data_IF_297227652815
#
_entry.id   IF_297227652815
#
_cell.length_a   1.000
_cell.length_b   1.000
_cell.length_c   1.000
_cell.angle_alpha   90.00
_cell.angle_beta   90.00
_cell.angle_gamma   90.00
#
_symmetry.space_group_name_H-M   'P 1'
#
loop_
_entity.id
_entity.type
_entity.pdbx_description
1 polymer ?
#
# COMPACT_ATOMS: atom_id res chain seq x y z
N UNK A 1 -9.26 5.44 -14.15
CA UNK A 1 -8.92 3.52 -14.52
C UNK A 1 -7.24 3.64 -14.09
N UNK A 2 -6.75 2.36 -13.96
CA UNK A 2 -5.43 2.77 -14.01
C UNK A 2 -4.56 2.02 -15.32
N UNK A 3 -3.50 1.93 -15.96
CA UNK A 3 -2.58 0.85 -16.48
C UNK A 3 -1.17 0.87 -15.99
N UNK A 4 -0.88 -0.43 -16.20
CA UNK A 4 1.00 -0.77 -16.14
C UNK A 4 1.30 -0.46 -17.03
N UNK A 5 2.81 -0.07 -17.43
CA UNK A 5 3.48 -0.31 -18.32
C UNK A 5 4.46 -1.11 -17.70
N UNK A 6 5.11 -2.17 -18.70
CA UNK A 6 6.38 -2.71 -17.67
C UNK A 6 7.32 -2.47 -19.04
N UNK A 7 8.46 -2.24 -18.44
CA UNK A 7 9.71 -1.70 -19.12
C UNK A 7 10.65 -3.13 -19.51
N UNK A 8 11.18 -3.50 -20.21
CA UNK A 8 12.20 -4.56 -20.67
C UNK A 8 13.61 -3.82 -20.22
N UNK A 9 14.79 -4.64 -19.98
CA UNK A 9 15.70 -4.18 -20.09
C UNK A 9 16.56 -3.79 -21.44
N UNK A 10 15.98 -3.98 -22.72
CA UNK A 10 16.20 -3.60 -24.05
C UNK A 10 15.35 -2.24 -24.08
N UNK A 11 14.66 -1.66 -23.17
CA UNK A 11 13.71 -0.62 -23.12
C UNK A 11 12.34 -0.07 -23.60
N UNK A 12 12.09 -1.27 -24.34
CA UNK A 12 10.79 -1.88 -24.36
C UNK A 12 9.77 -1.91 -24.14
N UNK A 13 8.56 -0.74 -24.52
CA UNK A 13 7.23 -0.90 -23.25
C UNK A 13 6.31 -1.93 -23.69
N UNK A 14 5.73 -2.42 -22.79
CA UNK A 14 4.38 -2.98 -23.27
C UNK A 14 3.53 -2.63 -21.89
N UNK A 15 2.05 -2.63 -22.50
CA UNK A 15 1.09 -1.72 -21.64
C UNK A 15 0.16 -2.76 -21.17
N UNK A 16 -0.56 -2.99 -20.20
CA UNK A 16 -1.15 -4.36 -19.94
C UNK A 16 -2.92 -3.08 -19.03
N UNK A 17 -4.10 -3.55 -19.18
CA UNK A 17 -5.34 -2.92 -18.64
C UNK A 17 -5.48 -3.79 -17.57
N UNK A 18 -5.88 -2.65 -16.45
CA UNK A 18 -5.90 -3.22 -15.10
C UNK A 18 -7.10 -4.13 -15.33
N UNK A 19 -6.49 -5.53 -14.23
CA UNK A 19 -7.64 -7.09 -14.79
C UNK A 19 -8.61 -6.58 -13.02
N UNK A 20 -8.06 -6.35 -12.08
CA UNK A 20 -9.22 -5.56 -11.28
C UNK A 20 -8.65 -4.51 -10.05
N UNK A 21 -9.63 -4.40 -9.18
CA UNK A 21 -9.73 -3.01 -8.31
C UNK A 21 -10.15 -3.67 -7.18
N UNK A 22 -9.94 -3.48 -5.99
CA UNK A 22 -10.28 -3.71 -5.00
C UNK A 22 -10.18 -2.60 -3.79
N UNK A 23 -11.26 -1.88 -3.35
CA UNK A 23 -11.44 -0.93 -2.21
C UNK A 23 -11.39 -1.07 -0.87
N UNK A 24 -10.72 -0.55 -0.30
CA UNK A 24 -10.75 -0.94 0.93
C UNK A 24 -10.96 0.43 1.88
N UNK A 25 -10.50 0.40 3.13
CA UNK A 25 -11.41 1.75 4.21
C UNK A 25 -10.09 3.03 3.51
N UNK A 26 -9.36 2.95 3.53
CA UNK A 26 -8.07 3.73 3.17
C UNK A 26 -7.09 3.67 1.77
N UNK A 27 -7.24 2.61 1.35
CA UNK A 27 -6.79 2.16 0.56
C UNK A 27 -7.49 1.36 -1.07
N UNK A 28 -6.68 1.16 -1.80
CA UNK A 28 -6.65 0.40 -3.22
C UNK A 28 -5.81 -0.69 -3.50
N UNK A 29 -6.52 -1.63 -3.45
CA UNK A 29 -5.27 -2.75 -4.30
C UNK A 29 -5.37 -2.69 -5.77
N UNK A 30 -4.64 -2.55 -7.04
CA UNK A 30 -4.79 -2.85 -8.20
C UNK A 30 -4.29 -3.99 -8.42
N UNK A 31 -4.64 -4.73 -9.46
CA UNK A 31 -3.89 -6.03 -10.17
C UNK A 31 -3.94 -6.33 -11.46
N UNK A 32 -2.96 -6.51 -11.93
CA UNK A 32 -2.50 -6.76 -13.79
C UNK A 32 -2.33 -8.56 -13.63
N UNK A 33 -3.01 -9.41 -13.89
CA UNK A 33 -3.33 -11.05 -13.95
C UNK A 33 -2.38 -10.78 -15.32
N UNK A 34 -1.44 -11.93 -15.01
CA UNK A 34 -0.43 -12.10 -16.40
C UNK A 34 -1.59 -13.09 -17.73
N UNK A 35 -2.47 -13.87 -17.61
CA UNK A 35 -2.39 -14.84 -18.41
C UNK A 35 -1.83 -15.39 -19.30
N UNK A 36 -0.46 -15.43 -19.23
CA UNK A 36 0.49 -15.42 -19.53
C UNK A 36 1.32 -14.68 -20.80
N UNK A 37 1.05 -13.43 -20.34
CA UNK A 37 1.15 -11.87 -21.27
C UNK A 37 2.58 -11.21 -20.35
N UNK A 38 2.80 -11.78 -19.80
CA UNK A 38 3.72 -10.81 -18.23
C UNK A 38 5.06 -11.71 -18.71
N UNK A 39 6.15 -10.94 -19.08
CA UNK A 39 7.70 -11.47 -19.65
C UNK A 39 8.37 -11.81 -18.39
N UNK A 40 9.06 -12.94 -18.05
CA UNK A 40 9.92 -13.46 -16.98
C UNK A 40 10.77 -11.99 -16.39
N UNK A 41 10.92 -12.39 -15.00
CA UNK A 41 11.55 -11.15 -14.24
C UNK A 41 12.10 -10.89 -14.37
N UNK A 42 13.43 -12.08 -14.88
CA UNK A 42 14.80 -11.10 -15.37
C UNK A 42 14.65 -10.48 -16.48
N UNK A 43 13.29 -10.54 -17.39
CA UNK A 43 13.57 -9.29 -18.58
C UNK A 43 13.19 -8.21 -18.34
N UNK A 44 12.57 -7.75 -16.96
CA UNK A 44 12.04 -6.97 -17.07
C UNK A 44 13.04 -5.93 -16.22
N UNK A 45 13.14 -4.57 -16.37
CA UNK A 45 13.70 -3.45 -15.50
C UNK A 45 13.21 -2.73 -14.69
N UNK A 46 11.87 -2.27 -14.81
CA UNK A 46 10.55 -1.78 -13.68
C UNK A 46 10.14 -1.42 -13.97
N UNK A 47 8.47 -1.09 -13.53
CA UNK A 47 7.03 -1.09 -13.32
C UNK A 47 6.89 -0.01 -13.19
N UNK A 48 5.83 0.37 -14.40
CA UNK A 48 5.38 1.90 -14.21
C UNK A 48 3.83 2.32 -14.14
N UNK A 49 3.37 2.87 -12.94
CA UNK A 49 1.83 2.82 -13.20
C UNK A 49 1.57 3.89 -13.18
N UNK A 50 0.74 4.25 -14.26
CA UNK A 50 -0.68 5.28 -14.80
C UNK A 50 -1.59 5.44 -14.24
N UNK A 51 -1.91 7.03 -13.68
CA UNK A 51 -3.49 7.15 -13.39
C UNK A 51 -3.81 7.49 -15.43
N UNK A 52 -5.42 6.95 -15.14
CA UNK A 52 -6.09 6.76 -16.68
C UNK A 52 -7.00 7.80 -16.18
N UNK A 53 -7.42 8.97 -17.13
CA UNK A 53 -8.81 9.65 -17.39
C UNK A 53 -9.10 10.14 -18.52
N UNK A 54 -10.38 10.46 -18.68
CA UNK A 54 -10.49 11.18 -19.84
C UNK A 54 -10.11 12.68 -19.84
N UNK A 55 -9.71 12.77 -20.88
CA UNK A 55 -9.64 14.47 -20.74
C UNK A 55 -10.85 14.99 -21.08
N UNK A 56 -10.69 15.67 -19.66
CA UNK A 56 -11.74 17.03 -19.48
C UNK A 56 -11.73 18.34 -19.88
N UNK A 57 -12.05 18.79 -21.02
CA UNK A 57 -11.86 20.08 -21.44
C UNK A 57 -13.01 20.50 -20.64
N UNK A 58 -13.03 21.28 -19.76
CA UNK A 58 -12.85 22.38 -19.28
C UNK A 58 -13.06 23.30 -20.42
N UNK A 59 -13.52 23.51 -21.19
CA UNK A 59 -14.01 25.11 -21.83
C UNK A 59 -13.94 24.88 -23.56
N UNK A 60 -15.11 25.60 -24.36
CA UNK A 60 -15.35 25.73 -25.46
C UNK A 60 -16.41 24.63 -25.94
N UNK A 61 -17.19 25.26 -26.03
CA UNK A 61 -18.98 24.67 -26.68
C UNK A 61 -18.48 25.00 -28.23
N UNK A 62 -18.11 23.83 -28.81
CA UNK A 62 -18.46 23.51 -30.46
C UNK A 62 -19.04 22.51 -30.98
N UNK A 63 -19.83 22.49 -31.72
CA UNK A 63 -21.10 21.18 -31.76
C UNK A 63 -19.98 20.00 -32.07
N UNK A 64 -20.24 18.65 -31.52
CA UNK A 64 -19.83 17.29 -31.75
C UNK A 64 -19.81 16.46 -31.10
N UNK A 65 -21.19 15.78 -31.08
CA UNK A 65 -21.50 14.39 -30.29
C UNK A 65 -20.46 13.87 -30.98
N UNK A 66 -18.96 13.59 -30.33
CA UNK A 66 -18.06 12.45 -30.80
C UNK A 66 -18.08 11.12 -29.57
N UNK A 67 -18.18 9.93 -30.23
CA UNK A 67 -18.28 8.92 -29.68
C UNK A 67 -17.77 9.02 -28.81
N UNK A 68 -18.00 8.15 -26.95
CA UNK A 68 -16.92 8.23 -26.37
C UNK A 68 -16.21 7.27 -26.17
N UNK A 69 -15.74 6.86 -27.17
CA UNK A 69 -14.29 5.33 -27.69
C UNK A 69 -13.62 6.35 -28.46
N UNK A 70 -13.88 7.96 -28.94
CA UNK A 70 -12.93 8.90 -30.00
C UNK A 70 -12.32 9.61 -28.53
N UNK A 71 -12.53 9.59 -27.40
CA UNK A 71 -11.57 10.93 -26.46
C UNK A 71 -10.14 10.40 -26.15
N UNK A 72 -9.27 11.29 -26.52
CA UNK A 72 -7.83 10.89 -26.31
C UNK A 72 -7.99 11.27 -24.60
N UNK A 73 -7.52 9.71 -24.05
CA UNK A 73 -7.25 9.74 -22.25
C UNK A 73 -5.81 10.16 -22.35
N UNK A 74 -6.02 10.78 -21.32
CA UNK A 74 -4.84 11.53 -20.42
C UNK A 74 -4.01 10.78 -19.70
N UNK A 75 -2.89 10.68 -19.44
CA UNK A 75 -1.92 9.70 -18.59
C UNK A 75 -1.63 10.46 -17.53
N UNK A 76 -1.43 10.21 -16.31
CA UNK A 76 -0.96 10.44 -15.63
C UNK A 76 0.00 9.96 -14.52
N UNK A 77 1.48 9.52 -14.83
CA UNK A 77 2.66 9.26 -14.27
C UNK A 77 2.59 8.81 -12.77
N UNK A 78 2.82 8.16 -12.02
CA UNK A 78 1.96 7.64 -10.30
C UNK A 78 3.54 7.19 -9.54
N UNK A 79 4.26 6.23 -10.13
CA UNK A 79 5.24 5.58 -9.63
C UNK A 79 5.71 4.84 -10.41
N UNK A 80 7.43 4.64 -10.24
CA UNK A 80 8.63 3.48 -10.76
C UNK A 80 8.87 2.76 -9.74
N UNK A 81 8.89 1.58 -10.21
CA UNK A 81 9.61 0.77 -9.44
C UNK A 81 10.23 -0.28 -10.31
N UNK A 82 12.02 0.19 -9.53
CA UNK A 82 12.66 -0.55 -10.59
C UNK A 82 13.00 -2.09 -9.62
N UNK A 83 13.38 -3.06 -10.61
CA UNK A 83 13.46 -4.17 -10.02
C UNK A 83 14.79 -4.92 -9.55
N UNK A 84 15.95 -3.79 -9.93
CA UNK A 84 17.25 -3.73 -9.42
C UNK A 84 16.75 -3.88 -7.85
N UNK A 85 16.18 -3.28 -7.31
CA UNK A 85 16.28 -3.54 -5.61
C UNK A 85 15.88 -5.22 -5.13
N UNK A 86 16.16 -5.26 -4.12
CA UNK A 86 16.12 -6.81 -3.76
C UNK A 86 14.53 -7.04 -3.14
N UNK A 87 14.18 -8.20 -3.67
CA UNK A 87 13.13 -8.63 -4.00
C UNK A 87 12.58 -9.45 -2.72
N UNK A 88 11.94 -9.17 -1.34
CA UNK A 88 11.08 -10.11 -0.49
C UNK A 88 10.43 -10.63 -0.36
N UNK A 89 10.74 -12.15 0.24
CA UNK A 89 9.51 -13.08 -0.33
C UNK A 89 8.68 -12.57 1.25
N UNK A 90 7.03 -12.62 0.77
CA UNK A 90 6.58 -12.27 1.82
C UNK A 90 5.02 -13.15 2.53
N UNK A 91 5.13 -13.82 0.89
CA UNK A 91 4.36 -15.18 1.02
C UNK A 91 4.15 -16.18 0.23
N UNK A 92 3.64 -16.99 -0.09
CA UNK A 92 3.41 -18.65 -1.33
C UNK A 92 2.69 -19.25 -1.06
N UNK A 93 2.12 -19.82 -2.50
CA UNK A 93 0.91 -20.99 -2.48
C UNK A 93 1.69 -22.13 -2.89
N UNK A 94 1.09 -22.86 -3.34
CA UNK A 94 1.21 -24.51 -3.74
C UNK A 94 1.77 -24.26 -5.67
N UNK A 95 1.35 -22.88 -6.38
CA UNK A 95 1.73 -21.88 -7.24
C UNK A 95 2.95 -20.66 -7.56
N UNK A 96 2.61 -20.47 -6.53
CA UNK A 96 3.37 -18.99 -6.62
C UNK A 96 3.57 -18.46 -5.29
N UNK A 97 5.33 -17.91 -5.71
CA UNK A 97 5.87 -17.07 -4.46
C UNK A 97 5.68 -15.33 -4.86
N UNK A 98 4.94 -15.27 -3.58
CA UNK A 98 4.62 -13.30 -3.57
C UNK A 98 6.51 -12.26 -3.03
N UNK A 99 6.49 -11.57 -3.49
CA UNK A 99 7.33 -10.87 -3.98
C UNK A 99 7.34 -9.41 -3.35
N UNK A 100 7.62 -8.97 -2.44
CA UNK A 100 7.35 -7.77 -2.25
C UNK A 100 8.72 -6.74 -2.31
N UNK A 101 8.12 -5.78 -3.27
CA UNK A 101 8.83 -4.69 -4.13
C UNK A 101 8.20 -3.47 -3.08
N UNK A 102 9.81 -2.12 -3.70
CA UNK A 102 9.27 -0.48 -2.81
C UNK A 102 7.69 -0.35 -3.32
N UNK A 103 7.33 0.76 -2.55
CA UNK A 103 5.99 1.37 -2.44
C UNK A 103 5.03 0.81 -2.84
N UNK A 104 5.11 -0.18 -1.76
CA UNK A 104 3.28 -1.00 -2.13
C UNK A 104 3.11 -1.91 -2.89
N UNK A 105 4.72 -2.48 -3.20
CA UNK A 105 4.38 -3.20 -4.80
C UNK A 105 4.56 -4.90 -4.30
N UNK A 106 3.98 -5.56 -5.34
CA UNK A 106 3.93 -6.97 -5.60
C UNK A 106 3.72 -7.66 -6.22
N UNK A 107 4.82 -8.70 -6.34
CA UNK A 107 5.17 -9.07 -7.52
C UNK A 107 4.26 -11.10 -6.98
N UNK A 108 3.30 -11.94 -8.09
CA UNK A 108 3.79 -13.27 -7.83
C UNK A 108 4.17 -13.57 -9.07
N UNK A 109 5.03 -14.74 -8.87
CA UNK A 109 6.18 -15.17 -9.70
C UNK A 109 5.52 -16.50 -9.62
N UNK A 110 5.45 -17.36 -10.63
CA UNK A 110 5.26 -18.96 -10.65
C UNK A 110 6.40 -19.55 -10.32
N UNK A 111 6.01 -21.00 -9.55
CA UNK A 111 7.46 -21.38 -8.91
C UNK A 111 7.97 -22.02 -9.88
N UNK A 112 9.22 -22.11 -9.93
CA UNK A 112 9.92 -22.86 -10.89
C UNK A 112 10.29 -22.50 -12.41
N UNK A 113 9.47 -21.05 -12.43
CA UNK A 113 9.48 -20.77 -14.13
C UNK A 113 9.94 -19.18 -14.04
N UNK A 114 10.27 -18.56 -13.13
CA UNK A 114 10.72 -16.92 -12.82
C UNK A 114 9.72 -15.97 -13.69
N UNK A 115 8.74 -16.51 -14.08
CA UNK A 115 7.62 -16.40 -14.67
C UNK A 115 6.66 -15.12 -14.23
N UNK A 116 6.51 -14.02 -14.45
CA UNK A 116 5.48 -13.26 -13.71
C UNK A 116 3.69 -13.59 -13.58
N UNK A 117 3.07 -14.48 -12.62
CA UNK A 117 1.82 -14.33 -12.50
C UNK A 117 1.18 -13.43 -12.74
N UNK A 118 1.21 -12.46 -11.79
CA UNK A 118 0.87 -11.36 -11.63
C UNK A 118 1.45 -9.69 -10.47
N UNK A 119 1.39 -9.05 -11.28
CA UNK A 119 1.81 -7.85 -10.36
C UNK A 119 0.27 -6.70 -9.72
N UNK A 120 0.74 -6.28 -8.55
CA UNK A 120 -0.10 -5.98 -7.55
C UNK A 120 0.22 -4.43 -6.71
N UNK A 121 0.03 -3.40 -7.23
CA UNK A 121 0.19 -2.20 -6.18
C UNK A 121 -1.32 -2.03 -5.39
N UNK A 122 0.01 -1.59 -4.25
CA UNK A 122 -0.91 -1.07 -2.72
C UNK A 122 -1.11 0.03 -2.95
N UNK A 123 -2.20 0.97 -3.15
CA UNK A 123 -2.18 2.53 -2.72
C UNK A 123 -2.98 3.05 -1.65
N UNK A 124 -1.88 4.09 -1.09
CA UNK A 124 -3.32 4.65 0.12
C UNK A 124 -4.52 5.62 -1.01
N UNK A 125 -5.33 5.96 -0.43
CA UNK A 125 -6.17 6.91 -0.47
C UNK A 125 -5.68 8.28 -0.80
N UNK A 126 -5.24 8.61 0.31
CA UNK A 126 -4.07 10.13 0.11
C UNK A 126 -3.86 10.30 -0.82
N UNK A 127 -4.51 11.60 -1.64
CA UNK A 127 -3.61 12.20 -2.83
C UNK A 127 -3.95 11.03 -3.84
N UNK A 128 -4.45 10.46 -3.85
CA UNK A 128 -4.85 9.05 -4.47
C UNK A 128 -5.52 9.67 -6.45
N UNK A 129 -6.15 10.59 -5.83
CA UNK A 129 -7.04 11.04 -6.96
C UNK A 129 -5.97 12.35 -7.80
N UNK A 130 -5.23 13.00 -7.23
CA UNK A 130 -4.73 13.90 -7.43
C UNK A 130 -3.68 13.34 -8.46
N UNK A 131 -2.86 12.09 -7.99
CA UNK A 131 -1.76 11.62 -8.31
C UNK A 131 -2.15 10.70 -9.49
N UNK A 132 -3.34 10.04 -9.95
CA UNK A 132 -3.90 9.97 -11.03
C UNK A 132 -3.93 11.08 -11.95
N UNK A 133 -4.39 11.96 -11.96
CA UNK A 133 -4.65 12.95 -12.90
C UNK A 133 -4.05 14.34 -13.18
N UNK A 134 -2.99 14.87 -12.22
CA UNK A 134 -2.30 16.10 -11.89
C UNK A 134 -1.20 15.85 -12.42
N UNK A 135 -0.52 14.64 -12.41
CA UNK A 135 0.73 14.72 -12.95
C UNK A 135 1.02 14.45 -14.50
N UNK A 136 1.99 14.88 -14.81
CA UNK A 136 2.04 14.44 -16.16
C UNK A 136 2.56 13.03 -16.77
N UNK A 137 2.80 12.81 -18.34
CA UNK A 137 3.10 11.68 -18.55
C UNK A 137 4.69 11.31 -18.11
N UNK A 138 5.56 11.90 -17.18
CA UNK A 138 6.91 12.06 -17.53
C UNK A 138 7.14 12.28 -16.20
N UNK A 139 6.45 12.80 -15.53
CA UNK A 139 6.93 13.30 -14.02
C UNK A 139 5.30 13.03 -13.23
N UNK A 140 5.88 12.55 -11.47
CA UNK A 140 4.69 11.99 -11.18
C UNK A 140 4.27 13.69 -10.24
N UNK A 141 2.29 13.48 -9.83
CA UNK A 141 2.24 14.72 -8.60
C UNK A 141 3.30 14.99 -7.70
N UNK A 142 3.49 16.12 -7.47
CA UNK A 142 4.04 16.91 -6.41
C UNK A 142 3.29 17.50 -5.79
N UNK A 143 3.49 17.31 -4.47
CA UNK A 143 2.37 18.00 -3.19
C UNK A 143 3.17 19.18 -3.29
N UNK A 144 2.02 20.74 -2.90
CA UNK A 144 2.89 21.52 -2.92
C UNK A 144 3.53 22.03 -1.49
N UNK A 145 4.95 22.14 -1.65
CA UNK A 145 5.45 22.03 -0.29
C UNK A 145 4.96 23.52 0.85
N UNK A 146 3.74 23.81 1.95
CA UNK A 146 3.34 24.42 2.72
C UNK A 146 4.57 23.93 3.54
N UNK A 147 5.33 25.16 3.93
CA UNK A 147 6.25 25.18 4.85
C UNK A 147 5.04 26.15 6.02
N UNK A 148 5.31 24.98 7.01
CA UNK A 148 4.31 25.74 8.79
C UNK A 148 4.33 27.41 8.63
N UNK A 149 3.27 28.28 9.59
CA UNK A 149 3.69 29.35 9.66
C UNK A 149 4.82 28.86 10.63
N UNK A 150 5.08 30.36 10.93
CA UNK A 150 6.36 29.89 12.17
C UNK A 150 6.00 30.88 13.06
N UNK A 151 6.06 29.54 14.51
CA UNK A 151 5.40 30.15 15.68
C UNK A 151 6.34 30.17 16.52
N UNK A 152 7.00 31.87 17.06
CA UNK A 152 7.73 31.96 18.13
C UNK A 152 7.22 31.54 19.63
N UNK A 153 6.21 31.14 20.10
CA UNK A 153 5.55 31.00 21.05
C UNK A 153 6.02 29.03 21.42
N UNK A 154 5.48 28.42 20.63
CA UNK A 154 5.30 26.91 20.73
C UNK A 154 6.96 26.34 19.65
N UNK A 155 7.63 25.70 20.13
CA UNK A 155 8.69 25.13 19.61
C UNK A 155 8.77 24.12 18.98
N UNK A 156 7.67 23.43 19.67
CA UNK A 156 7.16 21.71 18.79
C UNK A 156 5.56 22.46 18.36
N UNK A 157 5.14 23.65 17.56
CA UNK A 157 4.53 23.97 16.89
C UNK A 157 3.89 22.28 15.15
N UNK A 158 3.16 22.21 15.39
CA UNK A 158 2.58 21.10 14.35
C UNK A 158 2.97 19.76 15.06
N UNK A 159 3.77 19.34 16.40
CA UNK A 159 4.22 18.09 16.47
C UNK A 159 3.50 17.55 17.99
N UNK A 160 2.20 18.22 18.12
CA UNK A 160 1.51 17.66 19.18
C UNK A 160 0.17 16.92 18.64
N UNK A 161 -0.56 16.14 19.44
CA UNK A 161 -2.36 16.45 19.04
C UNK A 161 -1.96 15.13 18.04
N UNK A 162 -1.27 14.50 17.81
CA UNK A 162 -1.51 13.41 16.45
C UNK A 162 -2.54 12.68 16.99
N UNK A 163 -2.79 12.31 15.40
CA UNK A 163 -4.22 10.70 15.38
C UNK A 163 -3.85 9.73 14.97
N UNK A 164 -3.75 8.51 15.35
CA UNK A 164 -3.39 7.64 14.39
C UNK A 164 -4.82 6.69 14.06
N UNK A 165 -4.57 6.43 12.36
CA UNK A 165 -5.60 5.45 11.98
C UNK A 165 -4.91 4.03 11.41
N UNK A 166 -4.96 3.06 12.05
CA UNK A 166 -4.32 2.17 11.49
C UNK A 166 -5.18 1.03 11.08
N UNK A 167 -5.21 0.24 10.67
CA UNK A 167 -6.02 -0.56 9.20
C UNK A 167 -5.06 -1.85 8.97
N UNK A 168 -5.13 -2.77 9.21
CA UNK A 168 -4.75 -4.33 8.71
C UNK A 168 -6.34 -5.06 8.23
N UNK A 169 -6.04 -5.09 7.21
CA UNK A 169 -6.71 -5.85 5.94
C UNK A 169 -6.12 -6.71 5.42
N UNK A 170 -6.88 -7.44 4.61
CA UNK A 170 -6.38 -8.53 3.11
C UNK A 170 -7.25 -7.81 1.92
N UNK A 171 -7.28 -8.78 1.24
CA UNK A 171 -8.07 -8.66 -0.43
C UNK A 171 -9.54 -9.51 -0.39
N UNK A 172 -9.96 -9.88 0.88
CA UNK A 172 -11.57 -10.61 1.36
C UNK A 172 -12.32 -10.50 1.84
N UNK A 173 -11.23 -9.89 3.47
CA UNK A 173 -12.30 -10.03 4.89
C UNK A 173 -11.84 -8.81 5.40
N UNK A 174 -12.87 -8.56 6.51
CA UNK A 174 -13.02 -7.40 7.53
C UNK A 174 -11.81 -7.02 8.15
N UNK A 175 -11.45 -5.43 7.99
CA UNK A 175 -10.48 -4.83 7.98
C UNK A 175 -10.68 -5.02 9.76
N UNK A 176 -9.22 -5.16 10.80
CA UNK A 176 -9.06 -4.59 11.80
C UNK A 176 -8.60 -3.21 11.63
N UNK A 177 -9.44 -2.28 12.17
CA UNK A 177 -9.64 -0.28 12.67
C UNK A 177 -8.98 -0.34 13.39
N UNK A 178 -7.83 0.32 14.04
CA UNK A 178 -7.35 0.56 15.71
C UNK A 178 -7.17 2.57 15.26
N UNK A 179 -7.71 3.05 16.44
CA UNK A 179 -7.59 4.91 16.28
C UNK A 179 -7.37 5.06 17.52
N UNK A 180 -6.00 5.79 18.05
CA UNK A 180 -5.32 6.23 18.58
C UNK A 180 -5.03 7.49 18.55
N UNK A 181 -5.50 8.40 19.93
CA UNK A 181 -4.89 9.82 20.03
C UNK A 181 -3.69 9.38 20.61
N UNK A 182 -2.31 10.35 20.20
CA UNK A 182 -1.03 9.67 20.69
C UNK A 182 -0.77 11.72 21.28
N UNK A 183 -0.55 11.54 22.84
CA UNK A 183 -0.17 12.62 23.61
C UNK A 183 1.47 13.11 23.31
N UNK A 184 1.62 13.91 23.39
CA UNK A 184 3.18 14.35 23.07
C UNK A 184 4.11 13.60 24.71
N UNK A 185 3.46 13.73 25.16
CA UNK A 185 4.14 12.95 26.41
C UNK A 185 4.76 11.51 26.57
N UNK A 186 4.08 10.98 25.37
CA UNK A 186 4.52 9.66 25.31
C UNK A 186 5.30 9.54 24.06
N UNK A 187 5.75 10.01 23.42
CA UNK A 187 6.60 10.64 22.32
C UNK A 187 8.33 10.75 23.15
N UNK A 188 9.07 9.45 22.43
CA UNK A 188 10.45 8.77 23.30
C UNK A 188 11.24 9.06 22.11
N UNK A 189 12.22 9.76 21.51
CA UNK A 189 13.49 9.76 20.51
C UNK A 189 12.51 9.39 19.56
N UNK A 190 11.46 10.45 19.24
CA UNK A 190 10.80 10.37 17.58
C UNK A 190 9.91 9.05 17.76
N UNK A 191 9.52 7.98 18.57
CA UNK A 191 8.93 6.55 18.24
C UNK A 191 8.07 7.46 19.47
N UNK A 192 6.77 6.17 19.06
CA UNK A 192 5.66 6.37 19.97
C UNK A 192 5.39 4.65 19.93
N UNK A 193 5.09 4.32 21.68
CA UNK A 193 4.66 2.76 21.89
C UNK A 193 3.18 3.02 22.01
N UNK A 194 2.22 2.12 21.16
CA UNK A 194 0.64 1.63 21.29
C UNK A 194 0.14 0.68 21.56
N UNK A 195 -0.77 0.78 22.59
CA UNK A 195 -1.24 -0.57 23.19
C UNK A 195 -2.68 -0.76 22.92
N UNK A 196 -3.06 -1.38 21.80
CA UNK A 196 -4.75 -1.53 20.92
C UNK A 196 -5.45 -2.15 22.46
N UNK A 197 -4.88 -3.41 22.73
CA UNK A 197 -5.67 -3.91 23.97
C UNK A 197 -5.09 -4.04 25.01
N UNK A 198 -5.80 -3.39 26.39
CA UNK A 198 -5.09 -3.52 27.82
C UNK A 198 -5.54 -4.78 28.11
N UNK A 199 -4.32 -5.86 28.59
CA UNK A 199 -4.01 -6.98 28.85
C UNK A 199 -5.01 -7.50 30.10
N UNK A 200 -5.86 -6.50 30.89
CA UNK A 200 -7.00 -6.59 32.00
C UNK A 200 -8.28 -6.88 31.54
N UNK A 201 -8.73 -6.49 30.45
CA UNK A 201 -9.77 -6.13 29.74
C UNK A 201 -9.74 -6.86 28.96
N UNK A 202 -10.68 -8.19 29.26
CA UNK A 202 -10.93 -9.53 28.05
C UNK A 202 -11.88 -9.31 26.94
N UNK A 203 -13.36 -7.99 27.18
CA UNK A 203 -14.33 -7.68 26.57
C UNK A 203 -13.53 -6.74 25.22
N UNK A 204 -12.41 -6.60 25.14
CA UNK A 204 -11.72 -5.72 24.00
C UNK A 204 -10.99 -6.61 22.94
N UNK A 205 -10.92 -7.94 23.50
CA UNK A 205 -10.04 -9.23 22.91
C UNK A 205 -11.02 -9.77 21.58
N UNK A 206 -11.16 -9.16 20.07
CA UNK A 206 -11.14 -9.89 19.19
C UNK A 206 -10.34 -11.14 19.04
N UNK A 207 -10.53 -11.94 19.42
CA UNK A 207 -9.35 -13.46 19.07
C UNK A 207 -9.46 -13.51 17.55
N UNK A 208 -7.76 -12.88 17.52
CA UNK A 208 -6.96 -13.29 16.78
C UNK A 208 -7.34 -14.92 16.45
N UNK A 209 -7.82 -15.51 17.10
CA UNK A 209 -7.33 -17.34 17.59
C UNK A 209 -7.32 -18.22 15.81
N UNK A 210 -6.33 -18.30 15.69
CA UNK A 210 -6.66 -19.32 14.25
C UNK A 210 -5.41 -18.48 13.07
N UNK A 211 -5.07 -19.57 11.90
CA UNK A 211 -3.90 -18.88 11.05
C UNK A 211 -4.19 -17.22 10.56
N UNK A 212 -3.52 -16.13 11.30
CA UNK A 212 -4.01 -15.21 10.57
C UNK A 212 -3.24 -15.01 9.12
N UNK A 213 -3.96 -16.04 8.23
CA UNK A 213 -4.06 -16.23 6.76
C UNK A 213 -5.02 -15.20 6.42
N UNK A 214 -4.76 -14.33 6.34
CA UNK A 214 -4.78 -13.01 5.37
C UNK A 214 -4.48 -13.54 3.50
N UNK A 215 -5.73 -13.82 3.11
CA UNK A 215 -5.38 -14.16 1.72
C UNK A 215 -5.17 -13.24 1.01
N UNK A 216 -3.93 -13.22 -0.10
CA UNK A 216 -3.83 -12.67 -1.39
C UNK A 216 -4.51 -13.23 -2.06
N UNK A 217 -5.44 -12.68 -3.14
CA UNK A 217 -6.08 -13.14 -4.32
C UNK A 217 -6.07 -12.87 -5.78
N UNK A 218 -5.51 -13.52 -6.84
CA UNK A 218 -5.58 -12.86 -7.86
C UNK A 218 -6.13 -13.89 -8.75
N UNK A 219 -7.32 -13.83 -9.50
CA UNK A 219 -8.84 -14.92 -10.06
C UNK A 219 -8.29 -16.19 -9.09
N UNK A 220 -7.53 -17.21 -9.44
CA UNK A 220 -7.86 -18.45 -8.62
C UNK A 220 -6.95 -18.40 -8.28
N UNK A 221 -6.06 -17.69 -8.00
CA UNK A 221 -4.83 -18.07 -7.13
C UNK A 221 -5.27 -17.10 -5.64
N UNK A 222 -4.11 -18.05 -5.01
CA UNK A 222 -4.31 -16.94 -3.42
C UNK A 222 -3.19 -17.77 -2.44
N UNK A 223 -2.98 -17.08 -1.70
CA UNK A 223 -2.00 -17.51 -0.34
C UNK A 223 -2.29 -17.12 0.60
N UNK A 224 -1.44 -17.70 2.02
CA UNK A 224 -1.69 -17.17 3.50
C UNK A 224 -0.38 -16.78 3.99
N UNK A 225 -0.38 -15.61 5.20
CA UNK A 225 0.34 -15.15 6.03
C UNK A 225 1.13 -13.86 5.58
N UNK A 226 0.41 -13.03 4.50
CA UNK A 226 0.27 -11.18 4.88
C UNK A 226 -0.38 -10.58 4.59
N UNK A 227 -0.73 -9.60 4.61
CA UNK A 227 -1.71 -8.71 5.09
C UNK A 227 -1.26 -7.13 4.52
N UNK A 228 -2.52 -6.57 4.27
CA UNK A 228 -2.49 -5.18 3.92
C UNK A 228 -2.27 -4.08 5.26
N UNK A 229 -1.27 -3.36 5.64
CA UNK A 229 -1.18 -2.72 6.50
C UNK A 229 -1.47 -1.11 5.99
N UNK A 230 -2.21 -0.48 6.49
CA UNK A 230 -2.71 0.88 6.19
C UNK A 230 -2.55 1.79 6.94
N UNK A 231 -1.97 2.80 7.26
CA UNK A 231 -1.26 3.94 8.02
C UNK A 231 -1.89 5.07 8.04
N UNK A 232 -3.16 6.35 8.29
CA UNK A 232 -2.81 7.92 8.53
C UNK A 232 -2.85 8.09 9.97
N UNK A 233 -1.47 9.09 9.47
CA UNK A 233 -0.84 9.79 10.17
C UNK A 233 -1.45 11.52 10.40
N UNK A 234 -2.38 11.56 11.22
CA UNK A 234 -2.74 13.35 11.04
C UNK A 234 -2.22 13.88 12.33
N UNK A 235 -1.60 15.29 11.83
CA UNK A 235 -1.16 15.99 12.50
C UNK A 235 -2.36 16.87 13.57
N UNK A 236 -1.95 17.94 14.96
CA UNK A 236 -2.54 18.39 15.68
C UNK A 236 -4.09 19.14 14.61
N UNK A 237 -4.07 19.45 13.16
CA UNK A 237 -4.92 20.22 12.51
C UNK A 237 -5.64 19.46 11.54
N UNK A 238 -5.30 18.26 11.78
CA UNK A 238 -6.21 16.87 11.18
C UNK A 238 -5.68 16.94 9.72
N UNK A 239 -4.50 17.45 9.23
CA UNK A 239 -3.90 16.80 7.88
C UNK A 239 -3.01 16.25 8.32
N UNK A 240 -2.89 15.05 7.30
CA UNK A 240 -1.88 13.79 6.83
C UNK A 240 -0.59 14.16 7.04
N UNK A 241 -0.03 13.69 7.82
CA UNK A 241 1.34 13.63 8.15
C UNK A 241 2.32 13.07 7.61
N UNK A 242 1.58 11.65 8.11
CA UNK A 242 2.22 10.02 7.06
C UNK A 242 1.24 9.17 6.98
N UNK A 243 1.15 8.91 5.71
CA UNK A 243 0.13 7.85 4.59
C UNK A 243 0.68 6.91 4.21
N UNK A 244 0.48 5.55 4.52
CA UNK A 244 1.41 4.71 3.58
C UNK A 244 -0.04 3.45 3.66
N UNK A 245 0.00 2.81 2.57
CA UNK A 245 -0.51 1.12 2.56
C UNK A 245 0.20 0.09 1.82
N UNK A 246 0.91 -0.65 2.16
CA UNK A 246 1.97 -1.32 1.83
C UNK A 246 1.36 -3.21 2.52
N UNK A 247 1.54 -3.97 1.39
CA UNK A 247 1.76 -5.53 1.83
C UNK A 247 3.12 -5.94 3.15
N UNK A 248 2.87 -6.60 4.19
CA UNK A 248 3.47 -6.96 4.99
C UNK A 248 3.71 -8.17 5.21
N UNK A 249 4.50 -8.96 5.45
CA UNK A 249 4.71 -10.46 6.08
C UNK A 249 4.25 -10.21 7.45
N UNK A 250 3.38 -11.43 7.87
CA UNK A 250 3.64 -11.70 9.66
C UNK A 250 4.09 -13.07 10.03
N UNK A 251 5.18 -13.02 10.64
CA UNK A 251 6.18 -13.91 11.33
C UNK A 251 5.91 -14.46 12.49
N UNK A 252 5.95 -15.77 12.56
CA UNK A 252 5.64 -16.31 13.94
C UNK A 252 7.19 -15.58 14.94
N UNK A 253 6.83 -15.57 16.25
CA UNK A 253 8.01 -14.93 16.81
C UNK A 253 8.17 -16.58 18.13
N UNK A 254 9.45 -15.90 18.39
CA UNK A 254 9.92 -16.97 19.50
C UNK A 254 10.74 -16.01 20.57
N UNK A 255 9.53 -16.33 21.53
CA UNK A 255 9.54 -15.44 22.70
C UNK A 255 8.72 -16.52 23.91
N UNK A 256 8.84 -16.56 25.50
CA UNK A 256 8.44 -17.32 26.26
C UNK A 256 7.11 -16.83 26.43
N UNK A 257 6.44 -17.60 26.39
CA UNK A 257 4.27 -17.41 26.62
C UNK A 257 4.42 -16.73 27.65
N UNK A 258 4.18 -15.48 27.83
CA UNK A 258 3.48 -14.59 28.77
C UNK A 258 2.63 -15.36 29.26
N UNK A 259 2.23 -15.37 30.57
CA UNK A 259 1.42 -16.13 31.57
C UNK A 259 -0.17 -16.06 31.37
N UNK A 260 -0.67 -15.01 30.81
CA UNK A 260 -1.79 -14.32 30.14
C UNK A 260 -2.35 -14.42 29.10
N UNK A 261 -1.60 -15.29 27.87
CA UNK A 261 -2.36 -15.31 26.68
C UNK A 261 -1.28 -17.10 26.11
N UNK A 262 -2.47 -17.90 25.59
CA UNK A 262 -1.85 -19.02 25.46
C UNK A 262 -1.71 -19.51 23.97
N UNK A 263 -1.50 -18.29 23.00
CA UNK A 263 -1.23 -18.29 21.39
C UNK A 263 -0.08 -17.81 21.02
N UNK A 264 0.54 -18.38 20.06
CA UNK A 264 1.82 -17.97 19.35
C UNK A 264 1.94 -16.60 19.34
N UNK A 265 3.19 -15.65 19.98
CA UNK A 265 2.96 -14.15 19.26
C UNK A 265 3.60 -13.79 17.94
N UNK A 266 2.49 -13.31 17.17
CA UNK A 266 3.43 -13.02 15.69
C UNK A 266 3.56 -11.84 15.61
N UNK A 267 4.54 -10.88 14.43
CA UNK A 267 5.20 -10.29 14.90
C UNK A 267 5.23 -9.49 13.23
N UNK A 268 5.25 -7.92 13.21
CA UNK A 268 5.32 -7.72 11.58
C UNK A 268 6.04 -6.11 11.30
N UNK A 269 6.97 -6.03 10.58
CA UNK A 269 7.51 -5.19 10.23
C UNK A 269 6.89 -4.49 8.99
N UNK A 270 7.21 -2.73 9.37
CA UNK A 270 7.37 -2.20 8.01
C UNK A 270 8.30 -0.56 8.21
N UNK A 271 9.12 -0.69 7.37
CA UNK A 271 10.04 1.00 7.26
C UNK A 271 10.02 1.20 5.51
N UNK A 272 10.01 2.50 5.63
CA UNK A 272 10.53 3.04 4.86
C UNK A 272 10.86 5.38 4.91
N UNK A 273 10.98 6.07 3.92
CA UNK A 273 11.65 6.68 4.41
C UNK A 273 10.76 8.21 4.98
N UNK A 274 9.77 7.97 5.17
CA UNK A 274 8.76 8.51 6.46
C UNK A 274 8.59 7.83 7.74
N UNK A 275 8.47 6.86 8.07
CA UNK A 275 9.05 6.08 9.37
C UNK A 275 8.77 4.23 9.18
N UNK A 276 9.10 4.20 10.55
CA UNK A 276 9.19 2.63 10.75
C UNK A 276 7.65 2.21 11.86
N UNK A 277 7.50 0.97 11.23
CA UNK A 277 6.35 0.36 12.54
C UNK A 277 6.67 -0.81 12.68
N UNK A 278 6.60 -1.12 14.00
CA UNK A 278 6.82 -2.39 14.50
C UNK A 278 5.76 -3.29 15.35
N UNK A 279 5.06 -3.93 15.20
CA UNK A 279 4.09 -4.65 15.55
C UNK A 279 4.00 -6.24 16.12
N UNK A 280 3.85 -6.22 17.69
CA UNK A 280 3.54 -7.75 17.87
C UNK A 280 1.78 -7.87 17.97
N UNK A 281 1.58 -8.55 17.29
CA UNK A 281 0.27 -9.67 17.71
C UNK A 281 0.03 -10.38 18.50
N UNK A 282 -0.38 -10.66 19.63
CA UNK A 282 -0.36 -11.62 20.42
C UNK A 282 -2.30 -11.71 20.84
#
# INVERSE_FOLDING_TARGET
TWELTVCDNSGQKTRHNLSWARFCGTSVALCWGGGGHLPDLEQISSFLLHGVHPYLRFSSFHHGKAPISLRPSSRSFMVEVNLSKSLQLISEDRLVELRLLESGTVVGLWKNEQAVAFVMFTLHFHKLVEKSVQGSSLCPYTEPTFKPPFDDIDPEYGLHGYQLHFVLHDTVYKPLTLRFIIPTAQICDGLVQLTAINGVNLGQRTLLSGNLALPWRCGALQGTNGCIMSLTLLDEFHKPFWCVSSPISIVPGQMPVRNDYAGDPFFAWYEDSGGKVEMQLA
#
